data_IF_478579585111
#
_entry.id   IF_478579585111
#
_cell.length_a   1.000
_cell.length_b   1.000
_cell.length_c   1.000
_cell.angle_alpha   90.00
_cell.angle_beta   90.00
_cell.angle_gamma   90.00
#
_symmetry.space_group_name_H-M   'P 1'
#
loop_
_entity.id
_entity.type
_entity.pdbx_description
1 polymer ?
#
# COMPACT_ATOMS: atom_id res chain seq x y z
N UNK A 1 7.72 7.04 -49.03
CA UNK A 1 9.20 8.13 -49.08
C UNK A 1 8.80 9.06 -48.37
N UNK A 2 9.16 9.72 -47.80
CA UNK A 2 9.19 10.77 -47.27
C UNK A 2 9.57 12.07 -48.77
N UNK A 3 8.80 13.07 -48.26
CA UNK A 3 8.66 14.13 -49.16
C UNK A 3 9.03 15.79 -48.86
N UNK A 4 9.85 16.58 -49.50
CA UNK A 4 10.21 17.82 -49.10
C UNK A 4 8.76 18.37 -49.33
N UNK A 5 8.68 19.41 -48.08
CA UNK A 5 7.83 20.57 -47.98
C UNK A 5 7.96 21.81 -47.26
N UNK A 6 9.07 22.59 -48.43
CA UNK A 6 9.46 23.54 -48.32
C UNK A 6 10.85 23.82 -47.62
N UNK A 7 11.14 23.65 -46.23
CA UNK A 7 12.22 23.40 -45.55
C UNK A 7 12.35 22.80 -44.37
N UNK A 8 11.35 21.49 -44.95
CA UNK A 8 10.88 20.86 -44.06
C UNK A 8 10.67 19.10 -44.92
N UNK A 9 10.87 18.24 -44.01
CA UNK A 9 10.67 17.05 -44.87
C UNK A 9 8.97 16.15 -43.99
N UNK A 10 8.35 15.76 -45.01
CA UNK A 10 7.09 14.94 -44.60
C UNK A 10 7.13 13.19 -44.99
N UNK A 11 6.71 12.78 -43.22
CA UNK A 11 6.56 11.18 -43.73
C UNK A 11 5.37 11.24 -44.10
N UNK A 12 4.78 9.92 -44.21
CA UNK A 12 3.49 9.53 -44.47
C UNK A 12 3.46 8.24 -44.30
N UNK A 13 2.16 7.79 -43.10
CA UNK A 13 2.62 6.51 -43.00
C UNK A 13 0.96 6.27 -42.65
N UNK A 14 0.49 5.29 -42.55
CA UNK A 14 -0.65 4.40 -42.03
C UNK A 14 -0.46 3.90 -40.44
N UNK A 15 -1.46 4.34 -39.66
CA UNK A 15 -1.30 3.95 -38.45
C UNK A 15 -2.90 3.84 -37.90
N UNK A 16 -2.93 2.12 -38.04
CA UNK A 16 -4.27 1.89 -37.37
C UNK A 16 -5.37 2.44 -38.59
N UNK A 17 -5.20 2.27 -39.92
CA UNK A 17 -6.27 2.53 -40.88
C UNK A 17 -5.77 3.95 -41.08
N UNK A 18 -5.10 5.18 -40.10
CA UNK A 18 -5.78 6.04 -40.15
C UNK A 18 -4.41 6.88 -40.88
N UNK A 19 -4.51 7.66 -41.79
CA UNK A 19 -3.08 8.22 -42.96
C UNK A 19 -2.33 9.43 -41.97
N UNK A 20 -1.02 9.50 -41.46
CA UNK A 20 -0.38 10.67 -40.66
C UNK A 20 0.38 11.19 -41.52
N UNK A 21 0.58 12.36 -41.14
CA UNK A 21 2.02 13.01 -42.15
C UNK A 21 2.42 14.18 -41.35
N UNK A 22 3.20 13.33 -40.22
CA UNK A 22 4.24 14.24 -39.73
C UNK A 22 5.82 15.27 -40.45
N UNK A 23 5.97 16.33 -39.75
CA UNK A 23 7.23 16.97 -40.51
C UNK A 23 7.89 17.14 -39.89
N UNK A 24 9.04 16.70 -40.76
CA UNK A 24 10.84 16.40 -39.59
C UNK A 24 11.84 17.11 -40.27
N UNK A 25 12.85 17.60 -39.63
CA UNK A 25 13.91 18.91 -40.10
C UNK A 25 14.96 18.04 -41.54
N UNK A 26 15.26 17.00 -41.21
CA UNK A 26 15.98 16.23 -41.71
C UNK A 26 15.40 15.28 -42.83
N UNK A 27 15.44 14.63 -43.97
CA UNK A 27 15.29 13.66 -44.99
C UNK A 27 15.08 12.37 -43.81
N UNK A 28 16.84 12.12 -43.29
CA UNK A 28 16.72 10.81 -42.72
C UNK A 28 16.05 10.46 -41.50
N UNK A 29 15.44 11.75 -40.88
CA UNK A 29 14.46 11.35 -40.13
C UNK A 29 13.04 10.92 -40.22
N UNK A 30 12.67 11.50 -41.34
CA UNK A 30 11.39 11.16 -41.92
C UNK A 30 11.54 9.98 -42.65
N UNK A 31 11.95 9.56 -43.08
CA UNK A 31 12.22 7.74 -43.67
C UNK A 31 12.56 6.96 -42.41
N UNK A 32 13.74 7.41 -41.19
CA UNK A 32 13.62 6.53 -40.48
C UNK A 32 12.20 6.66 -39.60
N UNK A 33 11.24 7.31 -39.56
CA UNK A 33 9.61 7.48 -39.11
C UNK A 33 8.98 6.64 -39.69
N UNK A 34 8.98 6.11 -40.94
CA UNK A 34 8.03 5.56 -41.90
C UNK A 34 8.66 4.21 -41.64
N UNK A 35 10.55 4.17 -42.24
CA UNK A 35 10.62 2.79 -41.98
C UNK A 35 9.95 1.82 -40.89
N UNK A 36 9.88 2.81 -39.61
CA UNK A 36 9.73 2.29 -38.22
C UNK A 36 8.15 1.95 -38.26
N UNK A 37 7.31 2.80 -39.14
CA UNK A 37 5.87 2.71 -38.56
C UNK A 37 5.61 1.19 -39.21
N UNK A 38 6.44 1.15 -40.86
CA UNK A 38 6.25 0.08 -41.92
C UNK A 38 6.94 -1.08 -40.99
N UNK A 39 7.77 -1.00 -40.12
CA UNK A 39 8.27 -2.36 -39.50
C UNK A 39 7.74 -2.40 -37.50
N UNK A 40 6.57 -1.78 -37.47
CA UNK A 40 5.64 -2.44 -36.23
C UNK A 40 6.56 -1.20 -35.01
N UNK A 41 7.74 -0.75 -35.35
CA UNK A 41 8.31 0.21 -34.25
C UNK A 41 8.64 1.20 -34.61
N UNK A 42 8.10 2.44 -34.33
CA UNK A 42 8.72 3.99 -33.97
C UNK A 42 9.67 4.03 -33.32
N UNK A 43 10.76 5.01 -34.62
CA UNK A 43 12.29 5.07 -33.98
C UNK A 43 12.76 6.07 -33.40
N UNK A 44 13.42 6.28 -32.44
CA UNK A 44 14.53 6.47 -31.54
C UNK A 44 13.37 7.92 -31.36
N UNK A 45 13.36 7.78 -30.13
CA UNK A 45 14.16 7.98 -28.51
C UNK A 45 14.38 7.17 -27.99
N UNK A 46 16.14 7.11 -27.87
CA UNK A 46 16.84 6.47 -27.19
C UNK A 46 16.88 6.94 -25.47
N UNK A 47 15.58 7.12 -25.28
CA UNK A 47 15.08 7.01 -24.05
C UNK A 47 15.09 5.45 -23.46
N UNK A 48 15.91 5.03 -22.61
CA UNK A 48 15.65 3.87 -21.51
C UNK A 48 14.73 3.74 -20.41
N UNK A 49 14.92 2.65 -19.58
CA UNK A 49 13.49 3.05 -18.41
C UNK A 49 14.28 3.71 -17.39
N UNK A 50 15.66 3.37 -17.09
CA UNK A 50 16.08 4.00 -16.16
C UNK A 50 16.19 5.54 -16.25
N UNK A 51 17.16 6.05 -17.10
CA UNK A 51 16.80 7.26 -17.02
C UNK A 51 15.76 8.18 -17.29
N UNK A 52 14.84 8.03 -18.13
CA UNK A 52 13.63 8.07 -18.27
C UNK A 52 12.69 8.06 -16.61
N UNK A 53 12.70 6.77 -15.33
CA UNK A 53 12.04 7.07 -14.47
C UNK A 53 12.74 8.05 -13.60
N UNK A 54 14.25 8.27 -13.54
CA UNK A 54 15.25 9.31 -12.84
C UNK A 54 14.75 10.99 -12.98
N UNK A 55 14.60 11.41 -14.60
CA UNK A 55 14.11 12.23 -15.17
C UNK A 55 13.05 12.81 -14.48
N UNK A 56 11.94 12.08 -14.70
CA UNK A 56 10.52 11.57 -14.83
C UNK A 56 10.15 11.78 -12.89
N UNK A 57 10.82 11.13 -12.02
CA UNK A 57 10.77 10.63 -10.75
C UNK A 57 10.13 11.79 -10.05
N UNK A 58 10.36 13.63 -10.39
CA UNK A 58 9.49 14.21 -9.48
C UNK A 58 8.19 15.11 -10.22
N UNK A 59 8.21 14.43 -11.32
CA UNK A 59 7.16 14.83 -11.82
C UNK A 59 5.86 14.03 -12.21
N UNK A 60 6.16 12.06 -11.56
CA UNK A 60 5.34 11.32 -11.15
C UNK A 60 4.81 11.29 -9.90
N UNK A 61 5.82 11.65 -8.95
CA UNK A 61 5.88 11.31 -7.34
C UNK A 61 6.40 12.23 -6.66
N UNK A 62 6.45 13.28 -7.43
CA UNK A 62 7.38 14.75 -6.51
C UNK A 62 6.44 15.03 -5.11
N UNK A 63 4.96 15.15 -4.98
CA UNK A 63 4.24 14.97 -3.81
C UNK A 63 3.65 13.97 -3.13
N UNK A 64 4.07 12.56 -3.60
CA UNK A 64 4.01 11.45 -2.99
C UNK A 64 4.57 11.23 -1.54
N UNK A 65 4.22 11.18 -0.68
CA UNK A 65 4.70 11.14 0.73
C UNK A 65 5.06 9.93 0.49
N UNK A 66 5.07 8.62 -0.07
CA UNK A 66 5.83 7.55 -0.17
C UNK A 66 7.15 7.33 -0.99
N UNK A 67 7.70 8.36 -1.00
CA UNK A 67 8.96 7.66 -2.42
C UNK A 67 9.44 7.28 -1.84
N UNK A 68 10.13 6.36 -0.87
CA UNK A 68 11.11 5.63 -0.24
C UNK A 68 10.20 4.27 -0.78
N UNK A 69 9.11 3.81 -0.38
CA UNK A 69 8.59 2.40 -1.10
C UNK A 69 8.83 2.84 -2.41
N UNK A 70 8.69 4.17 -3.37
CA UNK A 70 8.26 3.87 -4.52
C UNK A 70 9.78 3.61 -4.84
N UNK A 71 10.46 3.98 -4.67
CA UNK A 71 11.85 3.72 -4.95
C UNK A 71 12.28 2.44 -4.60
N UNK A 72 12.11 1.71 -3.64
CA UNK A 72 12.13 0.63 -3.43
C UNK A 72 11.43 -0.58 -4.36
N UNK A 73 10.19 -0.14 -4.34
CA UNK A 73 9.57 -0.99 -5.73
C UNK A 73 10.30 -1.18 -7.38
N UNK A 74 10.78 0.52 -7.47
CA UNK A 74 11.46 0.57 -8.71
C UNK A 74 12.88 -0.14 -8.47
N UNK A 75 13.20 -0.42 -7.36
CA UNK A 75 14.70 -1.01 -7.27
C UNK A 75 14.36 -2.93 -7.62
N UNK A 76 13.04 -3.47 -7.23
CA UNK A 76 12.90 -4.59 -7.50
C UNK A 76 12.48 -4.67 -9.16
N UNK A 77 11.89 -3.66 -9.95
CA UNK A 77 11.41 -3.56 -11.11
C UNK A 77 13.14 -3.78 -11.77
N UNK A 78 13.83 -2.90 -11.80
CA UNK A 78 15.18 -3.26 -12.09
C UNK A 78 15.90 -4.50 -12.45
N UNK A 79 15.37 -5.32 -11.60
CA UNK A 79 15.95 -6.77 -11.44
C UNK A 79 14.87 -7.57 -12.72
N UNK A 80 14.35 -6.93 -13.29
CA UNK A 80 13.00 -7.92 -14.20
C UNK A 80 12.76 -6.74 -15.18
N UNK A 81 13.55 -5.21 -15.50
CA UNK A 81 13.51 -4.44 -16.72
C UNK A 81 14.69 -4.12 -16.47
N UNK A 82 15.69 -3.83 -16.49
CA UNK A 82 16.94 -3.57 -16.99
C UNK A 82 17.08 -1.88 -17.08
N UNK A 83 17.68 -0.88 -16.48
CA UNK A 83 17.71 0.31 -16.89
C UNK A 83 18.19 0.74 -18.17
N UNK A 84 18.79 0.32 -19.17
CA UNK A 84 19.21 -0.23 -20.57
C UNK A 84 17.94 -0.49 -21.33
N UNK A 85 16.70 -1.09 -20.77
CA UNK A 85 15.57 -1.45 -21.77
C UNK A 85 15.26 0.05 -22.40
N UNK A 86 15.09 0.62 -23.66
CA UNK A 86 14.42 0.95 -24.50
C UNK A 86 12.97 1.04 -24.12
N UNK A 87 11.93 2.23 -23.62
CA UNK A 87 10.77 2.59 -23.21
C UNK A 87 10.05 1.66 -24.65
N UNK A 88 10.01 1.61 -25.87
CA UNK A 88 9.35 1.23 -26.80
C UNK A 88 9.45 -0.61 -26.59
N UNK A 89 9.83 -1.30 -26.22
CA UNK A 89 10.89 -2.66 -26.02
C UNK A 89 9.74 -3.20 -24.81
N UNK A 90 9.01 -2.32 -23.84
CA UNK A 90 8.41 -2.77 -22.97
C UNK A 90 6.64 -3.02 -23.40
N UNK A 91 6.53 -3.98 -24.24
CA UNK A 91 5.50 -4.51 -24.34
C UNK A 91 4.15 -5.02 -23.45
N UNK A 92 3.40 -5.92 -24.35
CA UNK A 92 2.38 -6.77 -23.36
C UNK A 92 3.03 -8.14 -22.63
N UNK A 93 4.01 -8.47 -23.92
CA UNK A 93 4.96 -9.34 -23.83
C UNK A 93 6.30 -9.54 -22.76
N UNK A 94 6.82 -8.65 -22.88
CA UNK A 94 7.69 -8.46 -21.57
C UNK A 94 7.32 -8.21 -20.41
N UNK A 95 5.81 -7.51 -19.85
CA UNK A 95 5.05 -7.32 -19.06
C UNK A 95 4.43 -8.79 -18.61
N UNK A 96 4.01 -9.89 -19.17
CA UNK A 96 3.56 -10.90 -19.19
C UNK A 96 4.69 -11.81 -18.55
N UNK A 97 5.91 -12.25 -19.31
CA UNK A 97 7.38 -12.39 -18.81
C UNK A 97 7.90 -11.81 -17.54
N UNK A 98 7.69 -10.70 -16.99
CA UNK A 98 8.51 -9.99 -16.12
C UNK A 98 7.03 -10.79 -14.62
N UNK A 99 6.11 -10.90 -15.12
CA UNK A 99 5.13 -11.17 -14.09
C UNK A 99 5.19 -12.71 -13.93
N UNK A 100 5.31 -13.53 -14.58
CA UNK A 100 5.54 -14.75 -14.53
C UNK A 100 6.98 -15.20 -13.89
N UNK A 101 7.70 -14.54 -14.39
CA UNK A 101 9.51 -14.39 -13.77
C UNK A 101 9.52 -14.15 -11.89
N UNK A 102 8.58 -12.62 -12.11
CA UNK A 102 8.30 -12.57 -10.66
C UNK A 102 7.54 -13.71 -9.50
N UNK A 103 6.48 -14.65 -10.26
CA UNK A 103 5.67 -15.50 -9.77
C UNK A 103 6.77 -16.80 -9.17
N UNK A 104 7.42 -16.73 -10.11
CA UNK A 104 8.25 -18.23 -9.93
C UNK A 104 9.57 -17.78 -8.64
N UNK A 105 10.34 -16.25 -8.80
CA UNK A 105 10.86 -16.04 -7.57
C UNK A 105 9.78 -16.12 -6.33
N UNK A 106 8.85 -16.58 -6.32
CA UNK A 106 7.84 -16.52 -5.07
C UNK A 106 7.60 -15.04 -4.84
N UNK A 107 7.08 -14.04 -5.66
CA UNK A 107 6.22 -13.02 -5.56
C UNK A 107 4.62 -13.58 -5.07
N UNK A 108 4.26 -12.93 -3.90
CA UNK A 108 3.09 -12.94 -3.70
C UNK A 108 2.56 -11.97 -4.16
N UNK A 109 1.10 -12.40 -5.03
CA UNK A 109 0.26 -11.93 -5.79
C UNK A 109 0.38 -10.09 -5.68
N UNK A 110 -0.11 -9.85 -4.46
CA UNK A 110 -0.22 -8.40 -3.95
C UNK A 110 0.84 -7.39 -3.77
N UNK A 111 2.52 -8.19 -3.45
CA UNK A 111 3.91 -7.35 -3.89
C UNK A 111 3.90 -7.43 -5.41
N UNK A 112 3.74 -8.02 -6.56
CA UNK A 112 3.75 -7.83 -7.76
C UNK A 112 2.56 -6.90 -8.10
N UNK A 113 1.20 -7.02 -7.75
CA UNK A 113 0.20 -5.82 -8.07
C UNK A 113 1.17 -4.20 -7.91
N UNK A 114 1.51 -4.17 -6.80
CA UNK A 114 2.20 -2.99 -6.27
C UNK A 114 3.20 -2.44 -7.41
N UNK A 115 4.08 -3.37 -7.63
CA UNK A 115 5.58 -3.17 -8.81
C UNK A 115 4.24 -2.56 -10.08
N UNK A 116 3.74 -3.41 -10.52
CA UNK A 116 2.29 -3.37 -11.84
C UNK A 116 1.92 -1.64 -11.55
N UNK A 117 1.83 -1.21 -10.63
CA UNK A 117 0.96 0.00 -10.12
C UNK A 117 1.97 0.88 -10.21
N UNK A 118 3.51 0.87 -9.81
CA UNK A 118 4.36 1.62 -10.56
C UNK A 118 5.04 1.60 -11.74
N UNK A 119 5.05 0.35 -12.49
CA UNK A 119 5.38 0.71 -13.87
C UNK A 119 4.17 0.96 -14.84
N UNK A 120 3.10 0.97 -14.26
CA UNK A 120 1.81 1.79 -14.93
C UNK A 120 1.84 2.93 -15.17
N UNK A 121 2.44 3.57 -13.72
CA UNK A 121 2.63 5.78 -13.42
C UNK A 121 3.44 5.97 -14.49
N UNK A 122 5.03 4.85 -14.62
CA UNK A 122 6.07 5.25 -15.24
C UNK A 122 5.80 5.33 -16.87
N UNK A 123 4.90 4.20 -17.34
CA UNK A 123 4.07 3.82 -18.74
C UNK A 123 3.24 4.59 -19.03
N UNK A 124 2.28 4.96 -18.36
CA UNK A 124 1.32 6.24 -18.64
C UNK A 124 2.25 7.66 -18.63
N UNK A 125 3.33 8.36 -18.24
CA UNK A 125 3.87 9.56 -18.18
C UNK A 125 4.47 9.35 -19.59
N UNK A 126 5.55 8.19 -19.92
CA UNK A 126 6.02 7.83 -21.39
C UNK A 126 4.96 8.20 -22.57
N UNK A 127 3.62 7.49 -22.29
CA UNK A 127 2.56 7.43 -23.53
C UNK A 127 2.28 9.26 -23.35
N UNK A 128 2.19 9.64 -22.72
CA UNK A 128 1.78 11.35 -22.15
C UNK A 128 2.62 12.08 -22.96
N UNK A 129 4.00 11.59 -23.03
CA UNK A 129 5.43 12.11 -24.17
C UNK A 129 5.49 11.57 -25.04
N UNK A 130 4.20 10.94 -25.66
CA UNK A 130 4.85 9.86 -26.97
C UNK A 130 5.79 9.45 -27.23
N UNK A 131 6.30 8.66 -25.93
CA UNK A 131 7.53 7.99 -25.98
C UNK A 131 7.51 6.74 -26.26
N UNK A 132 6.14 6.15 -26.14
CA UNK A 132 5.32 4.49 -26.78
C UNK A 132 3.91 5.59 -27.15
N UNK A 133 3.52 4.53 -28.12
CA UNK A 133 2.36 4.54 -29.00
C UNK A 133 1.20 4.24 -27.96
N UNK A 134 1.38 2.66 -27.79
CA UNK A 134 0.42 1.94 -27.19
C UNK A 134 0.63 1.46 -25.45
N UNK A 135 -0.45 1.96 -24.49
CA UNK A 135 -0.24 1.28 -22.82
C UNK A 135 -0.39 -0.06 -23.45
N UNK A 136 0.66 -0.71 -22.89
CA UNK A 136 1.03 -1.93 -22.69
C UNK A 136 -0.53 -2.51 -21.22
N UNK A 137 -0.75 -3.81 -21.70
CA UNK A 137 -2.01 -4.48 -20.67
C UNK A 137 -1.62 -5.79 -20.41
N UNK A 138 -1.98 -6.22 -18.91
CA UNK A 138 -1.12 -7.18 -17.97
C UNK A 138 -2.09 -7.77 -17.00
N UNK A 139 -2.41 -9.20 -17.10
CA UNK A 139 -3.36 -9.64 -16.10
C UNK A 139 -2.74 -9.18 -15.10
N UNK A 140 -3.13 -8.73 -13.56
CA UNK A 140 -3.01 -8.72 -12.59
C UNK A 140 -3.47 -10.19 -11.61
N UNK A 141 -1.90 -10.38 -11.30
CA UNK A 141 -1.92 -11.38 -10.45
C UNK A 141 -3.28 -11.89 -9.31
N UNK A 142 -3.80 -12.78 -8.83
CA UNK A 142 -5.14 -12.51 -7.55
C UNK A 142 -3.84 -12.74 -5.99
N UNK A 143 -4.54 -11.56 -5.82
CA UNK A 143 -3.64 -11.28 -4.41
C UNK A 143 -4.47 -12.21 -3.38
N UNK A 144 -3.38 -12.74 -2.58
CA UNK A 144 -3.67 -14.34 -1.49
C UNK A 144 -4.92 -13.49 -0.74
N UNK A 145 -5.43 -14.35 0.61
CA UNK A 145 -6.25 -14.34 1.15
C UNK A 145 -5.65 -12.99 1.99
N UNK A 146 -7.00 -12.41 2.77
CA UNK A 146 -6.75 -11.16 3.42
C UNK A 146 -6.28 -11.70 5.27
N UNK A 147 -5.24 -10.97 5.63
CA UNK A 147 -4.57 -11.61 7.04
C UNK A 147 -5.91 -11.51 7.58
N UNK A 148 -6.24 -12.81 8.60
CA UNK A 148 -7.49 -13.77 8.70
C UNK A 148 -6.98 -13.82 10.36
N UNK A 149 -5.75 -14.32 11.14
CA UNK A 149 -6.09 -14.63 12.41
C UNK A 149 -5.94 -13.50 13.45
N UNK A 150 -7.11 -13.88 14.08
CA UNK A 150 -7.70 -12.99 15.45
C UNK A 150 -7.09 -13.74 16.28
N UNK A 151 -6.84 -12.99 17.63
CA UNK A 151 -6.45 -13.46 18.58
C UNK A 151 -7.96 -13.72 19.60
N UNK A 152 -7.92 -14.67 20.40
CA UNK A 152 -8.69 -15.33 21.78
C UNK A 152 -8.26 -14.42 22.71
N UNK A 153 -8.96 -14.60 23.84
CA UNK A 153 -8.66 -13.98 24.80
C UNK A 153 -7.88 -14.46 25.66
N UNK A 154 -7.60 -16.35 25.15
CA UNK A 154 -6.90 -16.86 26.00
C UNK A 154 -5.33 -16.79 25.07
N UNK A 155 -4.89 -16.33 23.99
CA UNK A 155 -4.00 -15.47 23.19
C UNK A 155 -3.39 -13.92 23.64
N UNK A 156 -4.67 -13.29 23.84
CA UNK A 156 -4.12 -12.13 24.69
C UNK A 156 -3.63 -12.15 25.92
N UNK A 157 -4.03 -13.22 26.90
CA UNK A 157 -3.38 -13.37 28.58
C UNK A 157 -2.47 -13.98 27.95
N UNK A 158 -1.93 -15.41 27.37
CA UNK A 158 -0.83 -15.35 26.97
C UNK A 158 0.45 -14.84 26.86
N UNK A 159 -0.02 -13.58 25.51
CA UNK A 159 0.91 -12.57 25.44
C UNK A 159 1.57 -11.32 26.51
N UNK A 160 0.68 -11.58 27.23
CA UNK A 160 0.68 -10.36 28.48
C UNK A 160 1.82 -11.22 29.54
N UNK A 161 1.19 -12.43 29.87
CA UNK A 161 2.02 -13.40 30.68
C UNK A 161 3.67 -13.24 30.21
N UNK A 162 3.80 -13.76 29.27
CA UNK A 162 4.98 -13.25 28.73
C UNK A 162 5.95 -12.22 28.34
N UNK A 163 5.08 -11.71 27.79
CA UNK A 163 5.98 -9.90 28.08
C UNK A 163 5.95 -9.74 30.18
N UNK A 164 5.52 -10.21 30.70
CA UNK A 164 5.32 -10.03 32.18
C UNK A 164 6.37 -10.76 32.62
N UNK A 165 6.61 -11.83 32.46
CA UNK A 165 7.45 -13.07 32.64
C UNK A 165 9.32 -12.57 32.28
N UNK A 166 8.99 -11.64 31.13
CA UNK A 166 10.48 -11.27 30.51
C UNK A 166 10.65 -10.49 31.15
N UNK A 167 9.75 -9.13 31.99
CA UNK A 167 10.63 -7.99 32.18
C UNK A 167 10.20 -7.39 30.99
N UNK A 168 8.98 -6.94 29.95
CA UNK A 168 9.03 -6.55 29.11
C UNK A 168 7.89 -5.21 29.00
N UNK A 169 7.94 -4.69 29.52
CA UNK A 169 6.71 -3.67 30.13
C UNK A 169 6.20 -2.42 28.82
N UNK A 170 6.86 -2.06 27.66
CA UNK A 170 6.64 -1.21 27.02
C UNK A 170 6.26 -2.29 25.70
N UNK A 171 6.74 -3.74 25.61
CA UNK A 171 5.96 -4.46 24.69
C UNK A 171 4.61 -4.31 25.04
N UNK A 172 3.67 -5.26 26.42
CA UNK A 172 3.09 -5.62 26.60
C UNK A 172 2.12 -4.26 26.40
N UNK A 173 2.46 -2.98 26.88
CA UNK A 173 1.89 -1.60 27.03
C UNK A 173 1.10 -1.28 25.31
N UNK A 174 2.36 -1.27 24.74
CA UNK A 174 2.14 -1.48 23.19
C UNK A 174 1.13 -2.09 22.64
N UNK A 175 1.36 -3.33 22.81
CA UNK A 175 0.47 -4.70 22.76
C UNK A 175 -1.11 -4.88 22.65
N UNK A 176 -1.22 -4.19 24.36
CA UNK A 176 -2.55 -4.14 25.01
C UNK A 176 -3.19 -2.98 24.06
N UNK A 177 -2.35 -1.46 24.34
CA UNK A 177 -3.16 -0.50 23.53
C UNK A 177 -3.58 -0.51 22.08
N UNK A 178 -2.80 -1.35 21.46
CA UNK A 178 -2.92 -1.99 20.08
C UNK A 178 -4.12 -2.43 19.97
N UNK A 179 -4.50 -3.59 20.36
CA UNK A 179 -5.24 -4.85 20.80
C UNK A 179 -6.64 -3.75 20.73
N UNK A 180 -6.56 -3.07 22.04
CA UNK A 180 -8.33 -2.24 22.72
C UNK A 180 -8.14 -1.09 21.48
N UNK A 181 -7.53 -0.41 20.99
CA UNK A 181 -7.59 0.85 20.36
C UNK A 181 -7.68 0.51 18.71
N UNK A 182 -7.44 -0.28 18.09
CA UNK A 182 -7.24 -0.83 16.25
C UNK A 182 -6.07 0.45 16.01
N UNK A 183 -5.36 1.13 16.68
CA UNK A 183 -4.72 2.08 16.02
C UNK A 183 -3.64 1.39 14.89
N UNK A 184 -3.41 2.12 14.24
CA UNK A 184 -2.00 1.28 13.78
C UNK A 184 -0.86 1.72 14.24
N UNK A 185 0.53 0.77 14.41
CA UNK A 185 1.37 1.15 14.98
C UNK A 185 2.36 2.39 14.77
N UNK A 186 2.34 2.28 13.48
CA UNK A 186 2.61 4.13 13.02
C UNK A 186 1.75 5.46 13.56
N UNK A 187 0.97 5.20 14.12
CA UNK A 187 -0.45 6.10 14.95
C UNK A 187 -0.09 5.90 16.83
N UNK A 188 0.28 4.47 17.11
CA UNK A 188 0.41 4.65 18.34
C UNK A 188 2.11 5.64 18.78
N UNK A 189 3.12 5.18 17.96
CA UNK A 189 4.19 6.05 18.11
C UNK A 189 3.58 7.51 17.85
N UNK A 190 2.82 7.83 17.49
CA UNK A 190 3.31 9.79 17.13
C UNK A 190 2.10 10.40 18.01
N UNK A 191 1.40 9.63 19.35
CA UNK A 191 0.62 10.15 20.13
C UNK A 191 1.10 10.71 21.49
N UNK A 192 0.97 12.08 21.63
CA UNK A 192 1.69 12.58 22.41
C UNK A 192 0.58 12.25 23.87
N UNK A 193 0.77 12.43 24.68
CA UNK A 193 0.39 13.00 26.35
C UNK A 193 -1.28 13.73 26.56
N UNK A 194 -1.18 15.22 25.44
CA UNK A 194 -2.29 15.56 24.84
C UNK A 194 -3.21 15.04 24.34
N UNK A 195 -2.45 14.01 23.38
CA UNK A 195 -3.83 12.89 22.58
C UNK A 195 -4.51 12.14 23.32
N UNK A 196 -3.76 11.95 24.39
CA UNK A 196 -4.32 10.82 25.42
C UNK A 196 -4.95 11.40 27.10
N UNK A 197 -6.56 12.01 26.72
CA UNK A 197 -7.03 12.54 28.37
C UNK A 197 -8.26 12.59 27.99
N UNK A 198 -9.17 12.74 29.53
CA UNK A 198 -10.22 12.82 29.49
C UNK A 198 -11.10 11.69 29.22
N UNK A 199 -10.34 10.49 28.78
CA UNK A 199 -11.30 9.16 28.38
C UNK A 199 -11.15 8.69 27.31
N UNK A 200 -10.44 9.57 26.25
CA UNK A 200 -10.21 9.53 25.09
C UNK A 200 -8.54 9.19 24.53
N UNK A 201 -8.92 8.51 23.37
CA UNK A 201 -7.44 9.37 22.39
C UNK A 201 -7.86 9.64 21.20
N UNK A 202 -6.99 10.67 20.71
CA UNK A 202 -7.35 11.02 19.47
C UNK A 202 -5.89 11.02 18.20
N UNK A 203 -6.22 10.19 17.45
CA UNK A 203 -5.05 9.99 16.07
C UNK A 203 -5.42 11.30 15.29
N UNK A 204 -4.41 12.03 15.33
CA UNK A 204 -4.31 13.25 14.40
C UNK A 204 -3.98 12.72 12.98
N UNK A 205 -4.33 13.32 11.96
CA UNK A 205 -3.68 13.13 10.83
C UNK A 205 -2.73 14.59 10.19
N UNK A 206 -2.01 14.98 9.59
CA UNK A 206 -1.41 16.66 9.84
C UNK A 206 -1.65 17.24 8.31
N UNK A 207 -2.36 16.28 7.39
CA UNK A 207 -2.43 16.95 6.18
C UNK A 207 -2.82 16.07 4.82
N UNK A 208 -4.31 16.58 4.94
CA UNK A 208 -5.12 15.39 4.65
C UNK A 208 -6.25 14.34 4.89
N UNK A 209 -6.18 14.12 5.91
CA UNK A 209 -6.92 12.49 6.82
C UNK A 209 -7.95 13.39 7.78
N UNK A 210 -9.02 12.61 8.28
CA UNK A 210 -9.53 13.05 9.09
C UNK A 210 -9.60 12.66 10.42
N UNK A 211 -9.04 13.44 11.47
CA UNK A 211 -8.64 12.87 12.79
C UNK A 211 -10.08 12.26 13.16
N UNK A 212 -9.39 11.25 14.05
CA UNK A 212 -10.07 10.57 14.59
C UNK A 212 -10.32 10.18 16.31
N UNK A 213 -10.99 10.76 17.06
CA UNK A 213 -11.00 10.76 18.37
C UNK A 213 -11.91 9.10 18.83
N UNK A 214 -11.51 8.41 19.37
CA UNK A 214 -12.33 7.33 20.35
C UNK A 214 -12.63 6.85 21.43
N UNK A 215 -13.50 6.70 22.58
CA UNK A 215 -12.99 6.34 23.66
C UNK A 215 -12.75 5.22 24.08
N UNK A 216 -11.44 5.78 25.00
CA UNK A 216 -10.19 4.62 25.98
C UNK A 216 -11.12 3.44 26.57
N UNK A 217 -10.59 2.36 26.55
CA UNK A 217 -11.46 1.21 27.23
C UNK A 217 -10.43 1.48 28.43
N UNK A 218 -11.18 0.44 29.57
CA UNK A 218 -10.21 0.22 30.76
C UNK A 218 -8.66 -0.27 30.63
N UNK A 219 -8.96 -0.98 29.72
CA UNK A 219 -7.51 -1.87 29.37
C UNK A 219 -6.28 -1.09 28.46
N UNK A 220 -6.84 -0.33 27.93
CA UNK A 220 -6.23 0.70 26.71
C UNK A 220 -5.62 2.04 27.49
N UNK A 221 -6.89 2.62 28.64
CA UNK A 221 -5.92 3.15 29.38
C UNK A 221 -5.00 2.54 30.41
N UNK A 222 -5.11 1.45 30.84
CA UNK A 222 -3.74 0.77 31.89
C UNK A 222 -2.88 0.91 30.93
N UNK A 223 -2.82 -0.03 29.88
CA UNK A 223 -1.57 0.07 28.41
C UNK A 223 -1.24 2.16 28.75
N UNK A 224 -1.71 2.68 28.59
CA UNK A 224 -1.16 4.10 28.58
C UNK A 224 -0.62 4.86 29.50
N UNK A 225 -1.03 4.35 30.83
CA UNK A 225 -0.17 4.52 32.05
C UNK A 225 0.89 3.93 32.23
N UNK A 226 0.85 2.37 31.68
CA UNK A 226 2.06 2.15 31.79
C UNK A 226 3.74 2.21 31.15
N UNK A 227 3.14 2.83 29.98
CA UNK A 227 3.98 3.35 29.03
C UNK A 227 4.74 4.87 29.65
N UNK A 228 3.46 5.62 29.90
CA UNK A 228 3.37 6.74 30.70
C UNK A 228 4.44 6.85 31.83
N UNK A 229 4.64 5.84 32.65
CA UNK A 229 5.92 5.33 33.76
C UNK A 229 7.08 5.36 33.16
N UNK A 230 7.35 4.53 32.03
CA UNK A 230 8.82 4.17 31.80
C UNK A 230 9.49 5.67 31.15
N UNK A 231 8.85 6.35 30.60
CA UNK A 231 9.84 7.52 30.80
C UNK A 231 8.39 8.98 30.42
N UNK A 232 9.60 9.81 30.54
CA UNK A 232 8.86 11.27 30.94
C UNK A 232 8.79 12.26 30.07
N UNK A 233 9.22 11.46 28.46
CA UNK A 233 8.60 12.02 27.12
C UNK A 233 7.60 12.55 27.06
N UNK A 234 6.99 13.34 26.12
CA UNK A 234 5.80 13.68 25.60
C UNK A 234 5.14 12.85 24.49
N UNK A 235 5.99 12.17 24.05
CA UNK A 235 5.28 10.71 23.03
C UNK A 235 6.13 9.20 23.79
N UNK A 236 5.36 8.63 24.56
CA UNK A 236 5.97 7.45 25.49
C UNK A 236 6.39 6.24 24.61
N UNK A 237 5.54 5.93 23.46
CA UNK A 237 5.42 4.92 22.52
C UNK A 237 6.56 5.30 21.68
N UNK A 238 7.05 6.80 21.24
CA UNK A 238 8.32 7.13 20.52
C UNK A 238 8.99 7.00 21.30
N UNK A 239 9.42 6.28 22.60
CA UNK A 239 10.54 6.06 23.36
C UNK A 239 10.87 5.10 23.29
N UNK A 240 10.41 4.08 23.05
CA UNK A 240 10.21 2.56 22.50
C UNK A 240 10.31 2.00 21.22
N UNK A 241 11.72 1.83 20.62
CA UNK A 241 12.40 1.73 19.40
C UNK A 241 11.34 0.60 18.92
N UNK A 242 11.07 1.03 17.28
CA UNK A 242 10.46 0.17 16.27
C UNK A 242 10.79 -1.25 16.08
N UNK A 243 12.43 -1.34 16.11
CA UNK A 243 12.77 -2.63 15.87
C UNK A 243 13.36 -2.98 16.84
N UNK A 244 13.33 -2.56 18.14
CA UNK A 244 13.23 -3.37 19.34
C UNK A 244 11.83 -3.85 19.63
N UNK A 245 10.60 -2.67 19.09
CA UNK A 245 9.50 -3.85 19.21
C UNK A 245 9.22 -5.07 18.43
N UNK A 246 10.17 -4.67 17.34
CA UNK A 246 10.02 -5.68 16.58
C UNK A 246 10.85 -6.92 16.74
N UNK A 247 12.12 -6.74 17.32
CA UNK A 247 12.32 -7.73 18.21
C UNK A 247 11.68 -8.68 19.10
N UNK A 248 11.01 -8.03 20.32
CA UNK A 248 10.58 -8.29 21.24
C UNK A 248 9.43 -9.41 20.62
N UNK A 249 8.46 -8.95 19.40
CA UNK A 249 7.34 -9.35 18.94
C UNK A 249 7.82 -10.76 18.54
N UNK A 250 9.27 -11.01 17.20
CA UNK A 250 9.24 -12.31 16.57
C UNK A 250 10.11 -12.98 18.55
N UNK A 251 10.29 -12.40 19.26
CA UNK A 251 10.26 -13.83 20.87
C UNK A 251 9.15 -13.86 21.05
N UNK A 252 8.11 -13.57 20.87
CA UNK A 252 6.05 -13.45 21.14
C UNK A 252 6.27 -14.29 19.86
N UNK A 253 6.33 -14.02 19.06
CA UNK A 253 5.53 -15.44 18.17
C UNK A 253 6.41 -16.62 18.02
N UNK A 254 7.78 -16.74 18.33
CA UNK A 254 8.39 -18.11 18.46
C UNK A 254 8.23 -18.83 20.08
N UNK A 255 7.20 -18.18 21.32
CA UNK A 255 6.70 -18.38 22.12
C UNK A 255 5.09 -18.94 21.40
N UNK A 256 4.66 -18.50 20.54
CA UNK A 256 3.34 -18.87 20.27
C UNK A 256 3.46 -19.93 18.83
N UNK A 257 4.69 -20.35 18.63
CA UNK A 257 5.05 -21.68 17.75
C UNK A 257 4.23 -21.38 16.32
N UNK A 258 4.64 -19.66 16.15
CA UNK A 258 3.90 -19.20 15.07
C UNK A 258 4.97 -18.49 14.00
N UNK A 259 6.11 -19.02 13.86
CA UNK A 259 7.15 -18.20 12.85
C UNK A 259 6.91 -18.75 11.51
N UNK A 260 6.09 -19.71 11.25
CA UNK A 260 6.07 -19.99 9.88
C UNK A 260 4.51 -19.28 9.50
N UNK A 261 4.02 -18.51 10.56
CA UNK A 261 2.71 -17.71 10.20
C UNK A 261 3.00 -16.48 10.28
N UNK A 262 3.01 -16.08 8.32
CA UNK A 262 3.39 -14.71 7.62
C UNK A 262 1.99 -13.49 8.65
N UNK A 263 0.93 -13.89 9.18
CA UNK A 263 0.23 -13.13 9.60
C UNK A 263 0.02 -13.13 10.90
N UNK A 264 1.35 -13.56 11.76
CA UNK A 264 1.58 -13.16 13.07
C UNK A 264 2.38 -11.81 13.10
N UNK A 265 1.53 -11.22 12.81
CA UNK A 265 1.95 -9.61 13.02
C UNK A 265 2.02 -8.66 13.82
N UNK A 266 2.12 -7.85 13.89
CA UNK A 266 1.40 -6.32 14.73
C UNK A 266 -0.12 -5.68 14.34
N UNK A 267 0.04 -5.77 12.82
CA UNK A 267 -0.89 -5.29 12.59
C UNK A 267 -2.32 -6.25 12.82
N UNK A 268 -1.98 -7.67 12.89
CA UNK A 268 -3.26 -8.81 13.46
C UNK A 268 -4.07 -7.86 14.77
N UNK A 269 -3.75 -7.27 15.32
CA UNK A 269 -4.07 -6.74 16.76
C UNK A 269 -5.18 -5.45 16.72
N UNK A 270 -5.03 -5.41 15.12
CA UNK A 270 -5.60 -3.64 14.62
C UNK A 270 -7.01 -5.15 14.08
N UNK A 271 -6.65 -6.26 13.07
CA UNK A 271 -7.68 -6.91 13.13
C UNK A 271 -8.66 -7.61 14.09
N UNK A 272 -7.86 -8.17 14.82
CA UNK A 272 -8.48 -8.57 15.91
C UNK A 272 -9.66 -7.74 16.87
N UNK A 273 -9.41 -6.43 17.07
CA UNK A 273 -9.66 -5.64 17.65
C UNK A 273 -11.45 -5.68 16.67
N UNK A 274 -11.61 -4.83 14.95
CA UNK A 274 -12.39 -4.94 14.46
C UNK A 274 -13.15 -6.24 14.21
N UNK A 275 -12.42 -7.02 14.37
CA UNK A 275 -13.45 -8.64 14.32
C UNK A 275 -14.02 -8.65 15.69
N UNK A 276 -13.41 -8.42 16.80
CA UNK A 276 -14.40 -8.03 17.87
C UNK A 276 -15.27 -7.44 18.29
N UNK A 277 -15.02 -6.06 17.79
CA UNK A 277 -16.29 -5.22 17.67
C UNK A 277 -17.35 -5.50 16.77
N UNK A 278 -17.11 -6.24 15.88
CA UNK A 278 -18.22 -7.11 14.87
C UNK A 278 -18.90 -8.04 15.02
N UNK A 279 -18.16 -9.04 15.88
CA UNK A 279 -18.58 -9.89 16.94
C UNK A 279 -19.51 -9.66 18.12
N UNK A 280 -19.04 -8.21 18.97
CA UNK A 280 -19.98 -7.60 19.61
C UNK A 280 -21.09 -6.82 19.21
N UNK A 281 -21.32 -7.30 17.76
CA UNK A 281 -22.32 -6.66 17.34
C UNK A 281 -22.54 -4.93 16.68
N UNK A 282 -21.80 -4.65 16.79
CA UNK A 282 -21.12 -3.51 16.53
C UNK A 282 -21.16 -3.08 14.89
N UNK A 283 -21.99 -2.04 14.35
CA UNK A 283 -22.63 -1.90 12.97
C UNK A 283 -21.03 -1.29 12.59
N UNK A 284 -21.03 -1.34 11.11
CA UNK A 284 -20.05 -1.87 10.05
C UNK A 284 -19.64 0.51 9.84
N UNK A 285 -20.55 0.74 10.23
CA UNK A 285 -20.21 2.18 10.64
C UNK A 285 -19.34 3.13 11.76
N UNK A 286 -19.97 2.44 12.72
CA UNK A 286 -19.35 2.75 13.90
C UNK A 286 -17.90 2.10 13.97
N UNK A 287 -18.03 0.53 13.32
CA UNK A 287 -16.43 0.47 13.12
C UNK A 287 -15.58 0.97 12.16
N UNK A 288 -15.83 1.68 10.82
CA UNK A 288 -15.36 2.08 10.08
C UNK A 288 -14.39 3.73 10.81
N UNK A 289 -15.73 4.24 11.82
CA UNK A 289 -15.31 5.29 12.55
C UNK A 289 -14.41 5.27 13.28
N UNK A 290 -14.33 4.04 14.41
CA UNK A 290 -13.18 3.67 14.98
C UNK A 290 -11.89 2.90 14.72
N UNK A 291 -12.01 2.45 13.66
CA UNK A 291 -10.88 1.92 12.75
C UNK A 291 -10.38 3.27 12.20
N UNK A 292 -10.80 4.73 11.79
CA UNK A 292 -10.37 5.03 10.79
C UNK A 292 -10.33 4.80 9.46
N UNK A 293 -11.07 3.73 9.05
CA UNK A 293 -11.11 3.64 7.55
C UNK A 293 -12.10 4.56 6.53
N UNK A 294 -11.23 4.90 5.43
CA UNK A 294 -11.52 5.58 4.79
C UNK A 294 -12.54 5.46 3.67
N UNK A 295 -12.73 4.25 3.28
CA UNK A 295 -14.08 3.59 2.75
C UNK A 295 -14.66 2.53 3.40
N UNK A 296 -15.96 2.75 3.45
CA UNK A 296 -16.42 1.58 4.45
C UNK A 296 -16.27 0.01 3.56
N UNK A 297 -16.00 -0.23 2.45
CA UNK A 297 -15.30 -1.28 1.27
C UNK A 297 -14.12 -1.76 2.18
N UNK A 298 -13.69 -1.26 3.35
CA UNK A 298 -12.18 -1.59 4.03
C UNK A 298 -13.36 -2.30 4.80
N UNK A 299 -14.36 -2.19 5.92
CA UNK A 299 -14.59 -2.54 6.71
C UNK A 299 -16.00 -3.72 6.59
N UNK A 300 -16.29 -3.51 5.17
CA UNK A 300 -17.50 -5.11 5.01
C UNK A 300 -16.41 -6.16 5.04
N UNK A 301 -15.29 -6.54 4.69
CA UNK A 301 -14.53 -7.76 5.08
C UNK A 301 -15.36 -8.05 6.73
N UNK A 302 -15.89 -7.56 7.58
CA UNK A 302 -16.27 -8.15 8.83
C UNK A 302 -17.67 -7.74 8.55
N UNK A 303 -18.46 -8.00 7.46
CA UNK A 303 -20.09 -7.71 7.88
C UNK A 303 -19.75 -9.06 8.03
N UNK A 304 -19.68 -10.45 8.04
CA UNK A 304 -19.98 -11.99 7.78
C UNK A 304 -20.30 -12.00 9.58
N UNK A 305 -19.43 -11.47 10.21
CA UNK A 305 -19.48 -11.55 11.87
C UNK A 305 -20.42 -11.29 12.08
N UNK A 306 -21.06 -9.85 11.90
CA UNK A 306 -21.76 -9.45 12.43
C UNK A 306 -22.93 -10.03 12.30
N UNK A 307 -23.89 -10.47 13.66
CA UNK A 307 -24.79 -11.01 14.06
C UNK A 307 -26.26 -10.18 13.11
N UNK A 308 -26.92 -10.93 12.27
CA UNK A 308 -28.22 -10.03 11.45
C UNK A 308 -28.69 -9.61 12.35
N UNK A 309 -29.47 -10.14 13.64
CA UNK A 309 -30.66 -9.18 14.64
C UNK A 309 -31.29 -8.10 13.52
N UNK A 310 -32.33 -8.95 12.64
CA UNK A 310 -33.61 -8.25 12.33
C UNK A 310 -34.65 -8.32 13.09
N UNK A 311 -34.44 -8.76 14.37
CA UNK A 311 -36.07 -8.82 15.16
C UNK A 311 -35.30 -7.24 15.84
N UNK A 312 -34.41 -6.65 15.93
CA UNK A 312 -33.66 -5.01 16.81
C UNK A 312 -34.38 -4.82 15.34
N UNK A 313 -33.99 -4.45 14.02
CA UNK A 313 -34.95 -3.56 13.28
C UNK A 313 -36.39 -3.41 12.79
N UNK A 314 -37.13 -5.06 13.07
CA UNK A 314 -38.25 -4.53 13.11
C UNK A 314 -39.39 -4.11 14.14
N UNK A 315 -38.49 -4.53 15.55
CA UNK A 315 -39.11 -3.57 16.92
C UNK A 315 -38.84 -2.66 16.87
N UNK A 316 -37.76 -1.28 15.95
CA UNK A 316 -37.38 -0.17 15.87
C UNK A 316 -37.86 0.68 14.79
N UNK A 317 -38.49 -0.37 13.45
CA UNK A 317 -39.91 0.52 12.86
C UNK A 317 -41.03 0.33 13.78
N UNK A 318 -42.14 -0.38 14.55
CA UNK A 318 -42.89 -0.39 14.79
C UNK A 318 -42.95 0.39 16.41
N UNK A 319 -41.61 1.24 16.71
CA UNK A 319 -41.46 1.96 17.62
C UNK A 319 -41.58 3.43 16.99
N UNK A 320 -41.23 3.42 15.70
CA UNK A 320 -41.59 4.66 15.07
C UNK A 320 -42.76 5.43 14.18
#
# INVERSE_FOLDING_TARGET
MARQRGKRWQADVLIDGVRKRPTFATQAEAEAYERAIASGFAPTTTTTFGPFVNEQFNRIWGENKAQFAIHTNLRVLYRYIPADTALTSIDKHMCDRMITKMMNDGKAGGTINRKLAVLSKVLKRALFMDLITIMPTWKRPKEGNARDRVWTKADEHKADLFFKHAGLVEASALTRFLLHTGCRVGEAYKLSRKDVHGGFVTFRETKNGTTRRIILTATAKVAWDEICKTTNADMPFAEYPRDTFRGHWERLRAHFEAEDDPNFVPHMLRHTCATRLALGGVDLQRIKLWMGHKSIQMTLRYSHLIPENLDVAAKALEAA
#
